data_IF_030385839883
#
_entry.id   IF_030385839883
#
_cell.length_a   1.000
_cell.length_b   1.000
_cell.length_c   1.000
_cell.angle_alpha   90.00
_cell.angle_beta   90.00
_cell.angle_gamma   90.00
#
_symmetry.space_group_name_H-M   'P 1'
#
loop_
_entity.id
_entity.type
_entity.pdbx_description
1 polymer ?
#
# COMPACT_ATOMS: atom_id res chain seq x y z
N UNK A 1 1.31 -19.81 17.12
CA UNK A 1 1.10 -18.85 17.81
C UNK A 1 2.86 -18.29 17.52
N UNK A 2 2.71 -16.79 16.72
CA UNK A 2 4.14 -16.56 16.48
C UNK A 2 4.98 -15.77 17.63
N UNK A 3 6.08 -16.05 17.65
CA UNK A 3 7.48 -15.33 18.47
C UNK A 3 6.91 -13.85 18.09
N UNK A 4 6.87 -13.53 19.31
CA UNK A 4 6.60 -11.83 19.34
C UNK A 4 8.59 -10.81 19.31
N UNK A 5 9.30 -11.67 19.22
CA UNK A 5 10.57 -11.40 18.95
C UNK A 5 10.94 -11.03 17.50
N UNK A 6 9.93 -12.14 16.83
CA UNK A 6 10.36 -12.09 15.36
C UNK A 6 9.35 -10.90 14.47
N UNK A 7 8.01 -10.74 15.35
CA UNK A 7 7.36 -9.56 14.87
C UNK A 7 8.45 -8.72 15.11
N UNK A 8 8.82 -8.14 16.16
CA UNK A 8 9.67 -6.66 16.04
C UNK A 8 10.60 -6.56 15.27
N UNK A 9 11.42 -8.02 15.11
CA UNK A 9 12.66 -7.87 13.84
C UNK A 9 12.10 -7.53 12.63
N UNK A 10 10.75 -8.03 11.99
CA UNK A 10 10.18 -8.15 11.16
C UNK A 10 9.54 -6.68 10.65
N UNK A 11 8.80 -5.73 12.01
CA UNK A 11 9.01 -4.68 11.65
C UNK A 11 9.85 -3.26 11.50
N UNK A 12 11.03 -3.62 12.34
CA UNK A 12 12.42 -3.15 12.60
C UNK A 12 13.20 -3.42 10.51
N UNK A 13 12.94 -4.22 10.17
CA UNK A 13 13.58 -4.52 9.04
C UNK A 13 12.86 -3.68 7.95
N UNK A 14 11.58 -3.81 8.00
CA UNK A 14 10.49 -2.92 6.86
C UNK A 14 10.77 -1.99 7.17
N UNK A 15 11.02 -1.10 7.95
CA UNK A 15 11.24 0.08 8.33
C UNK A 15 12.24 0.52 7.67
N UNK A 16 13.57 -0.12 7.43
CA UNK A 16 14.79 0.28 7.26
C UNK A 16 14.52 0.29 5.43
N UNK A 17 14.09 -0.82 5.32
CA UNK A 17 13.57 -1.36 3.58
C UNK A 17 12.68 0.02 3.14
N UNK A 18 11.34 0.41 4.21
CA UNK A 18 10.60 1.34 3.58
C UNK A 18 11.63 2.82 2.84
N UNK A 19 12.51 3.53 3.89
CA UNK A 19 13.17 4.51 3.89
C UNK A 19 14.08 4.36 2.64
N UNK A 20 14.37 3.46 2.20
CA UNK A 20 15.54 3.04 0.85
C UNK A 20 14.68 2.80 -0.63
N UNK A 21 13.38 2.97 -0.31
CA UNK A 21 12.81 2.38 -1.51
C UNK A 21 12.58 3.64 -2.28
N UNK A 22 13.24 3.28 -3.68
CA UNK A 22 12.88 4.82 -4.56
C UNK A 22 11.27 4.69 -4.84
N UNK A 23 10.87 6.15 -4.81
CA UNK A 23 9.06 5.48 -5.22
C UNK A 23 8.86 6.42 -5.89
N UNK A 24 8.33 6.01 -7.24
CA UNK A 24 7.77 6.93 -8.33
C UNK A 24 6.38 7.57 -7.69
N UNK A 25 6.25 9.17 -7.66
CA UNK A 25 4.96 9.07 -6.73
C UNK A 25 3.82 9.22 -8.35
N UNK A 26 2.82 8.84 -6.91
CA UNK A 26 1.58 9.05 -7.33
C UNK A 26 0.36 9.55 -6.75
N UNK A 27 -0.84 9.98 -6.87
CA UNK A 27 -1.46 10.57 -6.55
C UNK A 27 -2.41 9.83 -5.32
N UNK A 28 -1.63 10.52 -4.15
CA UNK A 28 -2.55 9.40 -2.69
C UNK A 28 -4.01 10.10 -2.57
N UNK A 29 -4.86 9.24 -1.95
CA UNK A 29 -6.32 9.70 -1.89
C UNK A 29 -5.93 10.54 -0.68
N UNK A 30 -6.77 11.38 -0.41
CA UNK A 30 -6.99 12.50 0.74
C UNK A 30 -7.37 11.97 1.91
N UNK A 31 -6.96 12.37 2.94
CA UNK A 31 -6.64 12.07 4.17
C UNK A 31 -8.17 11.73 5.54
N UNK A 32 -8.83 12.32 4.46
CA UNK A 32 -10.74 12.50 5.10
C UNK A 32 -11.27 11.20 5.36
N UNK A 33 -10.78 10.10 5.06
CA UNK A 33 -11.49 9.11 5.47
C UNK A 33 -10.05 7.82 6.21
N UNK A 34 -10.11 7.59 7.27
CA UNK A 34 -9.01 7.34 7.66
C UNK A 34 -8.53 5.42 7.53
N UNK A 35 -9.76 4.89 7.19
CA UNK A 35 -9.33 3.63 6.89
C UNK A 35 -10.02 3.34 5.38
N UNK A 36 -8.88 2.86 4.79
CA UNK A 36 -8.95 2.28 3.47
C UNK A 36 -8.57 0.71 2.95
N UNK A 37 -9.09 0.32 2.15
CA UNK A 37 -8.41 -0.85 1.34
C UNK A 37 -8.17 -0.70 -0.04
N UNK A 38 -7.14 -0.57 -0.19
CA UNK A 38 -6.48 -0.95 -2.01
C UNK A 38 -6.75 -2.18 -2.73
N UNK A 39 -6.74 -2.08 -3.41
CA UNK A 39 -7.63 -3.39 -4.24
C UNK A 39 -6.78 -3.01 -5.71
N UNK A 40 -6.52 -4.33 -6.56
CA UNK A 40 -6.12 -3.85 -7.76
C UNK A 40 -5.32 -5.23 -8.09
N UNK A 41 -4.34 -5.60 -9.27
CA UNK A 41 -3.97 -6.82 -9.76
C UNK A 41 -2.99 -6.69 -9.19
N UNK A 42 -2.25 -7.96 -9.33
CA UNK A 42 -1.04 -8.21 -8.82
C UNK A 42 -0.08 -7.08 -9.54
N UNK A 43 1.13 -6.86 -8.78
CA UNK A 43 1.83 -5.79 -9.23
C UNK A 43 1.28 -4.30 -9.81
N UNK A 44 -0.06 -3.96 -9.61
CA UNK A 44 -0.25 -2.60 -9.59
C UNK A 44 0.29 -1.48 -8.98
N UNK A 45 1.39 -2.27 -7.95
CA UNK A 45 1.75 -0.87 -6.86
C UNK A 45 1.01 -0.58 -5.50
N UNK A 46 0.30 -1.55 -5.60
CA UNK A 46 -0.31 -1.10 -4.07
C UNK A 46 0.10 -0.91 -2.90
N UNK A 47 1.42 -1.79 -2.79
CA UNK A 47 2.42 -1.76 -1.32
C UNK A 47 2.96 -0.32 -1.80
N UNK A 48 3.80 0.12 -2.84
CA UNK A 48 4.02 1.06 -2.91
C UNK A 48 3.41 2.16 -2.51
N UNK A 49 1.87 2.42 -2.54
CA UNK A 49 1.39 3.19 -2.12
C UNK A 49 1.34 3.97 -0.64
N UNK A 50 1.41 2.37 -0.16
CA UNK A 50 1.44 2.25 1.42
C UNK A 50 2.85 3.03 1.61
N UNK A 51 3.99 2.78 1.19
CA UNK A 51 5.61 3.33 1.21
C UNK A 51 5.49 4.45 1.07
N UNK A 52 5.13 5.40 -0.12
CA UNK A 52 5.04 6.37 -0.43
C UNK A 52 4.20 7.33 0.96
N UNK A 53 2.81 7.12 1.16
CA UNK A 53 2.42 7.67 2.50
C UNK A 53 3.39 7.58 3.44
N UNK A 54 3.95 6.43 3.91
CA UNK A 54 4.77 6.33 5.28
C UNK A 54 6.16 7.14 4.94
N UNK A 55 6.65 7.28 3.71
CA UNK A 55 7.75 8.00 3.54
C UNK A 55 7.34 9.64 3.81
N UNK A 56 5.97 10.30 3.16
CA UNK A 56 5.46 11.39 2.88
C UNK A 56 5.33 12.35 5.04
N UNK A 57 4.89 11.29 5.45
CA UNK A 57 4.66 11.10 6.79
C UNK A 57 5.85 11.29 7.79
N UNK A 58 6.81 10.24 6.88
CA UNK A 58 8.46 10.78 7.73
C UNK A 58 8.97 12.15 6.92
N UNK A 59 8.94 12.21 6.09
CA UNK A 59 9.27 14.00 5.25
C UNK A 59 8.24 14.73 6.49
N UNK A 60 6.94 14.72 6.42
CA UNK A 60 6.85 15.20 7.52
C UNK A 60 7.47 15.65 8.63
N UNK A 61 7.73 14.96 9.38
CA UNK A 61 8.94 15.07 10.88
C UNK A 61 8.38 14.04 11.65
N UNK A 62 7.26 12.87 10.96
CA UNK A 62 6.57 12.06 11.90
C UNK A 62 7.73 11.10 12.50
N UNK A 63 7.35 10.14 13.17
CA UNK A 63 8.45 9.38 13.01
C UNK A 63 7.92 7.73 13.20
N UNK A 64 8.81 6.43 12.82
CA UNK A 64 8.08 5.12 13.16
C UNK A 64 7.25 5.24 14.42
N UNK A 65 7.65 5.54 15.48
CA UNK A 65 6.46 5.80 16.75
C UNK A 65 5.16 5.87 16.27
N UNK A 66 4.42 6.37 15.03
CA UNK A 66 3.52 6.37 15.05
C UNK A 66 2.82 5.69 13.58
N UNK A 67 3.67 4.75 13.28
CA UNK A 67 2.86 3.97 12.02
C UNK A 67 3.60 2.35 12.23
N UNK A 68 2.57 1.54 11.88
CA UNK A 68 3.03 0.07 11.64
C UNK A 68 3.18 -0.51 10.54
N UNK A 69 3.85 -1.09 9.91
CA UNK A 69 3.77 -1.80 8.31
C UNK A 69 4.01 -3.44 8.78
N UNK A 70 3.21 -4.03 8.51
CA UNK A 70 3.38 -5.13 7.78
C UNK A 70 2.79 -6.38 6.77
N UNK A 71 3.66 -6.88 6.33
CA UNK A 71 3.70 -7.49 4.40
C UNK A 71 3.20 -8.79 5.12
N UNK A 72 2.10 -10.00 5.03
CA UNK A 72 1.48 -10.80 5.33
C UNK A 72 1.37 -11.95 4.16
N UNK A 73 2.64 -11.27 2.87
CA UNK A 73 3.65 -12.28 2.06
C UNK A 73 4.69 -13.00 2.59
N UNK A 74 5.25 -11.99 3.96
CA UNK A 74 6.76 -12.30 4.76
C UNK A 74 6.73 -13.56 5.23
N UNK A 75 7.76 -14.55 4.62
CA UNK A 75 7.93 -16.20 4.85
C UNK A 75 8.22 -15.96 6.58
N UNK A 76 9.07 -15.26 7.19
CA UNK A 76 9.06 -14.98 8.71
C UNK A 76 7.81 -14.58 9.06
N UNK A 77 6.70 -14.96 8.85
CA UNK A 77 5.42 -15.07 8.82
C UNK A 77 4.39 -15.67 8.67
N UNK A 78 5.01 -16.98 8.09
CA UNK A 78 4.73 -18.15 7.83
C UNK A 78 3.63 -18.90 8.94
N UNK A 79 3.92 -18.53 9.97
CA UNK A 79 2.93 -19.30 10.77
C UNK A 79 2.23 -18.66 11.64
N UNK A 80 2.06 -17.25 11.20
CA UNK A 80 1.57 -16.15 11.54
C UNK A 80 -0.62 -16.40 11.60
N UNK A 81 -1.30 -16.23 12.47
CA UNK A 81 -2.86 -16.88 12.23
C UNK A 81 -3.55 -16.07 13.11
N UNK A 82 -4.72 -15.83 12.59
CA UNK A 82 -5.68 -14.91 13.50
C UNK A 82 -5.73 -14.76 14.99
N UNK A 83 -5.22 -15.51 15.43
CA UNK A 83 -4.83 -15.48 16.53
C UNK A 83 -3.83 -14.76 17.57
N UNK A 84 -3.03 -14.44 16.63
CA UNK A 84 -1.64 -13.46 16.75
C UNK A 84 -1.70 -12.10 16.07
N UNK A 85 -3.13 -11.60 15.80
CA UNK A 85 -3.41 -9.88 15.80
C UNK A 85 -2.87 -9.34 16.53
N UNK A 86 -3.29 -9.64 17.99
CA UNK A 86 -2.91 -8.74 19.13
C UNK A 86 -1.51 -8.19 19.40
N UNK A 87 -0.87 -9.54 18.88
CA UNK A 87 0.60 -9.53 18.96
C UNK A 87 1.36 -8.26 18.17
N UNK A 88 0.92 -8.38 17.03
CA UNK A 88 1.12 -6.84 16.25
C UNK A 88 1.09 -5.36 17.10
N UNK A 89 0.01 -5.01 17.88
CA UNK A 89 -0.26 -4.26 18.48
C UNK A 89 0.64 -4.27 20.50
N UNK A 90 1.10 -5.46 20.57
CA UNK A 90 1.61 -5.23 21.40
C UNK A 90 2.86 -5.09 21.59
N UNK A 91 3.19 -5.81 20.18
CA UNK A 91 4.81 -5.56 19.51
C UNK A 91 5.38 -3.90 19.43
N UNK A 92 3.95 -3.11 18.76
CA UNK A 92 4.76 -2.02 18.64
C UNK A 92 4.33 -1.40 19.51
N UNK A 93 3.56 -1.40 20.49
CA UNK A 93 3.33 -0.72 21.91
C UNK A 93 4.60 -1.04 23.07
N UNK A 94 5.19 -2.21 22.78
CA UNK A 94 6.55 -2.38 23.83
C UNK A 94 7.77 -1.37 23.01
N UNK A 95 7.78 -1.48 21.81
CA UNK A 95 8.96 -1.07 20.83
C UNK A 95 8.98 0.67 21.42
N UNK A 96 7.63 1.41 21.01
CA UNK A 96 7.63 2.58 21.04
C UNK A 96 6.46 3.23 21.88
N UNK A 97 5.81 2.58 22.30
CA UNK A 97 4.72 2.80 23.48
C UNK A 97 3.78 4.26 23.18
N UNK A 98 3.38 4.13 22.01
CA UNK A 98 2.38 4.96 21.09
C UNK A 98 1.46 3.97 20.13
N UNK A 99 0.43 5.10 19.66
CA UNK A 99 -0.83 4.14 18.64
C UNK A 99 -0.25 4.95 17.17
N UNK A 100 0.02 3.24 16.57
CA UNK A 100 0.31 4.03 15.21
C UNK A 100 -0.58 4.18 14.51
N UNK A 101 -0.51 4.27 13.33
CA UNK A 101 -1.29 4.22 11.77
C UNK A 101 -1.22 2.50 11.65
N UNK A 102 -1.63 1.94 10.84
CA UNK A 102 -1.41 0.54 10.75
C UNK A 102 -1.55 0.45 9.10
N UNK A 103 -0.50 -0.23 8.36
CA UNK A 103 -0.34 -0.72 6.89
C UNK A 103 -0.17 -1.89 7.09
N UNK A 104 -0.94 -2.49 6.67
CA UNK A 104 -1.05 -4.15 6.58
C UNK A 104 -1.18 -4.54 5.22
N UNK A 105 -0.25 -4.94 4.54
CA UNK A 105 0.36 -5.48 3.32
C UNK A 105 -0.47 -6.97 2.93
N UNK A 106 -1.16 -7.07 1.90
CA UNK A 106 -1.55 -8.76 1.13
C UNK A 106 -2.46 -9.36 2.71
N UNK A 107 -2.80 -8.24 3.46
CA UNK A 107 -3.60 -8.85 4.59
C UNK A 107 -4.87 -10.17 4.49
N UNK A 108 -5.47 -10.48 3.18
CA UNK A 108 -6.02 -11.52 2.78
C UNK A 108 -5.81 -13.18 3.14
N UNK A 109 -3.64 -12.77 3.08
CA UNK A 109 -3.39 -13.79 3.14
C UNK A 109 -3.81 -14.40 5.15
N UNK A 110 -4.51 -13.73 5.73
CA UNK A 110 -4.66 -14.26 7.00
C UNK A 110 -6.10 -14.86 7.16
N UNK A 111 -6.66 -15.85 7.20
CA UNK A 111 -8.19 -15.90 7.31
C UNK A 111 -8.43 -15.21 8.61
N UNK A 112 -9.57 -14.85 8.34
CA UNK A 112 -10.73 -13.77 9.34
C UNK A 112 -10.12 -12.74 9.61
N UNK A 113 -9.36 -11.95 9.19
CA UNK A 113 -8.34 -9.99 9.31
C UNK A 113 -9.79 -9.57 8.99
N UNK A 114 -10.92 -9.86 8.36
CA UNK A 114 -12.12 -8.95 8.17
C UNK A 114 -12.37 -8.58 9.44
N UNK A 115 -12.67 -9.26 10.76
CA UNK A 115 -13.14 -9.04 12.27
C UNK A 115 -11.50 -8.45 12.92
N UNK A 116 -10.54 -8.35 12.63
CA UNK A 116 -9.41 -7.38 13.15
C UNK A 116 -9.54 -6.08 12.13
N UNK A 117 -9.78 -6.37 11.18
CA UNK A 117 -9.92 -4.41 10.12
C UNK A 117 -11.26 -4.02 10.83
N UNK A 118 -12.38 -4.57 10.68
CA UNK A 118 -13.52 -3.64 11.64
C UNK A 118 -13.10 -3.84 13.18
N UNK A 119 -12.41 -4.19 13.91
CA UNK A 119 -12.13 -3.50 15.71
C UNK A 119 -11.29 -2.87 15.19
N UNK A 120 -10.34 -2.79 14.86
CA UNK A 120 -9.07 -1.55 14.50
C UNK A 120 -9.99 -0.32 13.76
N UNK A 121 -11.21 -0.50 12.78
CA UNK A 121 -11.54 0.82 12.56
C UNK A 121 -12.71 1.28 13.75
N UNK A 122 -13.40 0.37 14.44
CA UNK A 122 -13.87 0.52 15.68
C UNK A 122 -13.62 1.27 16.89
N UNK A 123 -12.27 0.83 17.10
CA UNK A 123 -11.31 1.39 17.85
C UNK A 123 -10.36 2.63 17.41
N UNK A 124 -10.90 3.37 16.25
CA UNK A 124 -10.84 4.63 15.60
C UNK A 124 -9.31 4.42 15.23
N UNK A 125 -8.43 2.95 15.11
CA UNK A 125 -7.28 3.31 14.29
C UNK A 125 -7.90 4.12 12.78
N UNK A 126 -6.50 4.50 12.40
CA UNK A 126 -6.19 4.71 11.22
C UNK A 126 -5.83 3.78 10.49
N UNK A 127 -6.17 2.63 8.86
CA UNK A 127 -5.51 2.00 9.01
C UNK A 127 -5.72 1.73 7.31
N UNK A 128 -4.79 1.37 6.51
CA UNK A 128 -4.44 0.94 5.22
C UNK A 128 -4.30 -0.26 4.89
N UNK A 129 -5.19 -0.76 3.91
CA UNK A 129 -5.44 -2.42 3.79
C UNK A 129 -5.18 -2.49 2.46
N UNK A 130 -3.64 -3.73 2.32
CA UNK A 130 -3.39 -3.75 0.92
C UNK A 130 -3.98 -5.53 0.44
N UNK A 131 -5.28 -5.55 -0.67
CA UNK A 131 -4.74 -6.96 -1.11
C UNK A 131 -5.62 -7.74 -2.43
N UNK A 132 -5.56 -8.39 -3.08
CA UNK A 132 -6.21 -8.68 -4.33
C UNK A 132 -7.90 -8.64 -4.10
N UNK A 133 -8.12 -8.10 -5.64
CA UNK A 133 -9.81 -7.47 -5.79
C UNK A 133 -10.51 -8.62 -5.39
N UNK A 134 -10.28 -10.29 -5.92
CA UNK A 134 -11.35 -11.25 -6.04
C UNK A 134 -11.60 -11.20 -4.30
N UNK A 135 -10.57 -11.25 -3.27
CA UNK A 135 -10.92 -11.95 -1.91
C UNK A 135 -11.43 -10.43 -0.97
N UNK A 136 -10.93 -9.52 -1.45
CA UNK A 136 -11.07 -7.66 -0.66
C UNK A 136 -12.67 -7.33 -0.52
N UNK A 137 -12.95 -7.85 -2.36
CA UNK A 137 -14.11 -6.90 -2.81
C UNK A 137 -15.27 -8.26 -2.43
N UNK A 138 -15.23 -9.48 -1.95
CA UNK A 138 -16.11 -10.08 -1.89
C UNK A 138 -17.07 -9.74 -1.18
N UNK A 139 -18.56 -9.95 -1.48
CA UNK A 139 -19.70 -9.67 -0.67
C UNK A 139 -19.52 -9.70 0.98
N UNK A 140 -19.29 -10.40 1.25
CA UNK A 140 -18.75 -11.18 3.38
C UNK A 140 -18.01 -10.20 3.32
N UNK A 141 -16.72 -10.33 2.81
CA UNK A 141 -15.61 -9.07 3.39
C UNK A 141 -16.24 -7.83 3.07
N UNK A 142 -16.98 -6.65 2.63
CA UNK A 142 -17.50 -5.77 2.47
C UNK A 142 -18.92 -5.71 3.32
N UNK A 143 -19.52 -6.62 3.80
CA UNK A 143 -20.53 -6.96 5.03
C UNK A 143 -20.10 -6.67 6.44
N UNK A 144 -18.75 -7.62 5.73
CA UNK A 144 -17.71 -7.91 7.19
C UNK A 144 -17.31 -6.48 8.37
N UNK A 145 -16.76 -5.87 6.89
CA UNK A 145 -16.39 -4.42 7.34
C UNK A 145 -17.47 -3.46 7.37
N UNK A 146 -18.52 -3.21 6.98
CA UNK A 146 -19.53 -2.59 7.48
C UNK A 146 -19.71 -1.33 7.39
N UNK A 147 -19.24 -0.93 6.20
CA UNK A 147 -18.91 0.98 5.55
C UNK A 147 -17.81 1.30 6.15
N UNK A 148 -16.90 1.00 7.47
CA UNK A 148 -15.90 1.22 7.84
C UNK A 148 -14.67 1.64 7.01
N UNK A 149 -14.46 1.03 5.61
CA UNK A 149 -13.53 1.02 4.76
C UNK A 149 -13.91 1.48 3.50
N UNK A 150 -13.67 2.23 2.74
CA UNK A 150 -13.31 3.00 1.92
C UNK A 150 -12.70 2.20 0.63
N UNK A 151 -12.94 1.61 -0.20
CA UNK A 151 -12.26 0.42 -1.29
C UNK A 151 -11.40 1.85 -2.16
N UNK A 152 -10.50 1.46 -2.64
CA UNK A 152 -9.67 2.38 -3.36
C UNK A 152 -9.04 1.07 -4.51
N UNK A 153 -9.67 1.49 -6.21
CA UNK A 153 -8.52 0.38 -6.67
C UNK A 153 -7.70 1.21 -7.65
N UNK A 154 -6.76 0.13 -7.39
CA UNK A 154 -5.04 0.46 -7.89
C UNK A 154 -5.02 -0.20 -9.11
N UNK A 155 -4.58 0.54 -10.30
CA UNK A 155 -4.78 0.33 -11.92
C UNK A 155 -3.32 0.24 -12.35
N UNK A 156 -2.33 -0.49 -12.73
CA UNK A 156 -1.21 -0.21 -13.79
C UNK A 156 -0.86 0.86 -13.80
N UNK A 157 0.22 1.94 -14.29
CA UNK A 157 0.28 2.56 -14.66
C UNK A 157 -0.28 3.79 -15.87
N UNK A 158 -1.35 4.43 -15.59
CA UNK A 158 -1.66 5.29 -16.95
C UNK A 158 -0.48 5.74 -17.96
N UNK A 159 -1.00 5.72 -19.46
CA UNK A 159 0.38 6.39 -19.92
C UNK A 159 0.58 7.61 -19.67
N UNK A 160 -0.24 8.62 -19.20
CA UNK A 160 0.53 9.61 -18.86
C UNK A 160 1.46 9.35 -17.38
N UNK A 161 1.17 8.60 -16.77
CA UNK A 161 1.84 8.43 -15.67
C UNK A 161 3.01 8.27 -15.97
N UNK A 162 3.36 7.52 -17.07
CA UNK A 162 4.41 6.59 -17.61
C UNK A 162 5.14 7.46 -18.31
N UNK A 163 4.27 8.32 -19.19
CA UNK A 163 5.26 10.04 -19.41
C UNK A 163 5.99 10.52 -18.69
N UNK A 164 5.43 10.63 -17.89
CA UNK A 164 5.72 11.30 -16.20
C UNK A 164 6.99 10.29 -16.27
N UNK A 165 7.33 9.31 -15.57
CA UNK A 165 8.43 8.69 -15.58
C UNK A 165 9.55 8.95 -15.81
N UNK A 166 9.37 8.94 -17.56
CA UNK A 166 9.93 9.21 -18.72
C UNK A 166 10.81 10.48 -19.24
N UNK A 167 10.30 11.28 -18.05
CA UNK A 167 10.72 12.62 -18.08
C UNK A 167 9.99 13.19 -19.89
N UNK A 168 8.98 12.46 -20.66
CA UNK A 168 8.26 12.51 -21.68
C UNK A 168 7.63 14.02 -21.56
N UNK A 169 7.30 15.50 -22.04
CA UNK A 169 6.89 16.59 -21.68
C UNK A 169 4.97 15.60 -22.94
N UNK A 170 4.43 15.94 -22.44
CA UNK A 170 2.81 15.92 -22.96
C UNK A 170 2.06 16.97 -23.12
N UNK A 171 2.58 18.03 -22.30
CA UNK A 171 1.34 19.31 -22.63
C UNK A 171 1.80 19.80 -24.02
N UNK A 172 0.27 20.22 -24.55
CA UNK A 172 0.25 21.32 -25.76
C UNK A 172 1.23 20.01 -26.89
N UNK A 173 0.24 19.09 -27.05
CA UNK A 173 0.98 17.80 -28.00
C UNK A 173 1.17 18.96 -29.72
N UNK A 174 0.19 19.44 -29.93
CA UNK A 174 -0.32 20.17 -30.95
C UNK A 174 1.10 21.20 -31.59
N UNK A 175 1.55 21.94 -30.19
CA UNK A 175 2.55 22.47 -30.12
C UNK A 175 4.04 22.05 -30.35
N UNK A 176 3.87 20.38 -29.82
CA UNK A 176 5.65 19.83 -29.89
C UNK A 176 6.43 19.77 -31.36
N UNK A 177 7.59 20.42 -31.38
CA UNK A 177 8.51 19.40 -31.83
C UNK A 177 8.59 18.28 -32.34
N UNK A 178 8.49 17.70 -33.82
CA UNK A 178 8.65 16.63 -34.74
C UNK A 178 9.19 15.73 -33.62
N UNK A 179 10.40 15.90 -33.06
CA UNK A 179 10.83 14.86 -32.56
C UNK A 179 10.22 14.40 -31.09
N UNK A 180 9.84 15.43 -30.37
CA UNK A 180 8.95 14.90 -28.97
C UNK A 180 7.85 14.05 -29.30
N UNK A 181 7.27 14.40 -30.62
CA UNK A 181 6.19 13.93 -31.42
C UNK A 181 6.21 11.96 -31.77
N UNK A 182 7.38 12.13 -31.99
CA UNK A 182 7.90 10.91 -32.12
C UNK A 182 8.63 9.99 -30.64
N UNK A 183 8.91 10.92 -29.77
CA UNK A 183 8.93 9.84 -28.44
C UNK A 183 7.80 9.69 -28.09
N UNK A 184 6.80 10.31 -27.75
CA UNK A 184 5.22 10.44 -27.58
C UNK A 184 4.82 8.41 -27.96
N UNK A 185 5.15 8.91 -29.48
CA UNK A 185 4.47 7.52 -30.41
C UNK A 185 5.36 6.39 -30.00
N UNK A 186 6.53 6.58 -29.74
CA UNK A 186 7.49 5.38 -29.38
C UNK A 186 6.80 4.82 -27.87
N UNK A 187 6.79 5.78 -27.12
CA UNK A 187 6.28 5.40 -25.78
C UNK A 187 4.82 4.66 -25.83
N UNK A 188 4.14 5.33 -26.79
CA UNK A 188 2.86 4.48 -26.89
C UNK A 188 2.57 3.40 -27.20
N UNK A 189 3.09 2.53 -28.27
CA UNK A 189 3.18 1.75 -28.91
C UNK A 189 4.01 0.91 -27.92
N UNK A 190 5.18 1.19 -27.18
CA UNK A 190 5.27 0.07 -26.41
C UNK A 190 4.33 -0.31 -25.07
N UNK A 191 3.56 1.38 -24.58
CA UNK A 191 2.91 0.84 -23.64
C UNK A 191 1.87 0.12 -24.37
N UNK A 192 1.60 -0.17 -25.53
CA UNK A 192 0.67 -0.77 -25.94
C UNK A 192 0.86 -2.18 -25.75
N UNK A 193 2.17 -2.51 -26.24
CA UNK A 193 2.91 -4.04 -26.44
C UNK A 193 2.84 -4.62 -24.71
N UNK A 194 3.50 -3.88 -23.70
CA UNK A 194 4.20 -4.45 -22.15
C UNK A 194 3.00 -3.53 -20.91
N UNK A 195 2.16 -2.73 -21.97
CA UNK A 195 1.09 -2.43 -20.52
C UNK A 195 1.87 -1.34 -19.23
N UNK A 196 0.97 -0.93 -18.93
CA UNK A 196 1.58 -0.43 -17.66
C UNK A 196 1.80 -0.51 -16.41
N UNK A 197 2.53 -2.06 -16.22
CA UNK A 197 2.48 -2.88 -14.71
C UNK A 197 3.99 -1.88 -14.22
N UNK A 198 4.11 -1.57 -13.39
CA UNK A 198 5.74 -1.58 -12.82
C UNK A 198 6.09 -2.25 -12.20
N UNK A 199 7.43 -2.63 -13.49
CA UNK A 199 8.43 -3.41 -13.62
C UNK A 199 9.91 -2.79 -13.64
#
# INVERSE_FOLDING_TARGET
MINKDILKQVLASNQKDIENYKIVPRTLPSDDFPCRVFVGVRRAGKSFMLYQKMQQMLASGQSWATMLYLNFEDDRLAQFDRSDFELILEAHAEMYGQRPMLFLDEIQNIEGWEKFARRLADAKYAVWLTGSNAKMLSSEVMTTLGGRYLATEVYPYSFQELLKIQDIPYDKISQMATESRAKILRAWNEYLLWGGLPE
#
